data_IF_116294347382
#
_entry.id   IF_116294347382
#
_cell.length_a   1.000
_cell.length_b   1.000
_cell.length_c   1.000
_cell.angle_alpha   90.00
_cell.angle_beta   90.00
_cell.angle_gamma   90.00
#
_symmetry.space_group_name_H-M   'P 1'
#
loop_
_entity.id
_entity.type
_entity.pdbx_description
1 polymer ?
#
# COMPACT_ATOMS: atom_id res chain seq x y z
N UNK A 1 -15.46 18.72 36.19
CA UNK A 1 -15.93 18.40 35.51
C UNK A 1 -15.22 17.91 33.86
N UNK A 2 -15.44 16.90 33.74
CA UNK A 2 -15.05 16.26 32.45
C UNK A 2 -15.67 16.77 31.39
N UNK A 3 -14.53 16.68 30.19
CA UNK A 3 -15.81 17.52 28.83
C UNK A 3 -16.49 15.85 28.11
N UNK A 4 -17.70 16.41 27.91
CA UNK A 4 -18.95 15.26 27.45
C UNK A 4 -18.32 14.66 26.61
N UNK A 5 -18.46 13.19 26.57
CA UNK A 5 -18.93 12.43 25.34
C UNK A 5 -18.63 12.81 24.22
N UNK A 6 -17.47 12.10 22.68
CA UNK A 6 -17.65 11.81 22.18
C UNK A 6 -18.09 10.76 22.41
N UNK A 7 -19.31 9.76 21.29
CA UNK A 7 -20.01 8.70 21.14
C UNK A 7 -18.70 8.02 20.07
N UNK A 8 -18.66 6.84 20.10
CA UNK A 8 -17.52 6.01 19.34
C UNK A 8 -18.74 6.22 18.06
N UNK A 9 -18.33 6.34 17.03
CA UNK A 9 -18.52 6.41 15.64
C UNK A 9 -18.53 5.02 15.27
N UNK A 10 -20.22 4.51 14.88
CA UNK A 10 -20.24 2.81 14.47
C UNK A 10 -19.23 2.54 13.83
N UNK A 11 -18.48 1.95 13.95
CA UNK A 11 -17.38 0.88 13.34
C UNK A 11 -18.21 -0.05 11.82
N UNK A 12 -18.15 0.40 11.32
CA UNK A 12 -18.59 0.22 9.56
C UNK A 12 -17.39 -0.56 9.45
N UNK A 13 -17.81 -1.69 9.35
CA UNK A 13 -16.60 -3.26 9.46
C UNK A 13 -15.46 -2.81 8.62
N UNK A 14 -14.31 -2.71 9.44
CA UNK A 14 -13.32 -2.06 9.01
C UNK A 14 -12.10 -3.02 8.47
N UNK A 15 -12.68 -3.84 7.78
CA UNK A 15 -12.31 -4.79 7.17
C UNK A 15 -12.09 -4.67 6.25
N UNK A 16 -10.96 -5.49 5.36
CA UNK A 16 -10.70 -5.78 3.97
C UNK A 16 -11.99 -5.69 3.10
N UNK A 17 -12.05 -4.76 1.78
CA UNK A 17 -13.29 -4.83 0.90
C UNK A 17 -13.39 -6.21 0.65
N UNK A 18 -14.53 -6.93 0.25
CA UNK A 18 -14.26 -8.09 -0.65
C UNK A 18 -14.01 -8.10 -2.23
N UNK A 19 -13.42 -9.00 -2.30
CA UNK A 19 -12.17 -9.13 -3.43
C UNK A 19 -10.89 -9.57 -3.44
N UNK A 20 -10.58 -10.05 -4.76
CA UNK A 20 -9.25 -10.74 -4.97
C UNK A 20 -8.00 -9.72 -4.88
N UNK A 21 -7.06 -9.27 -4.10
CA UNK A 21 -6.12 -7.97 -4.36
C UNK A 21 -4.72 -8.39 -4.63
N UNK A 22 -4.53 -9.97 -4.94
CA UNK A 22 -3.25 -9.90 -4.98
C UNK A 22 -2.28 -10.40 -3.75
N UNK A 23 -1.38 -10.63 -3.95
CA UNK A 23 0.12 -10.25 -2.91
C UNK A 23 0.96 -9.51 -3.94
N UNK A 24 1.46 -8.69 -3.05
CA UNK A 24 2.51 -8.12 -3.61
C UNK A 24 3.55 -8.67 -3.89
N UNK A 25 4.52 -8.33 -4.96
CA UNK A 25 6.14 -9.31 -4.99
C UNK A 25 6.00 -10.70 -4.82
N UNK A 26 5.25 -11.68 -5.50
CA UNK A 26 4.79 -12.72 -5.00
C UNK A 26 5.82 -13.79 -4.47
N UNK A 27 7.01 -13.29 -5.13
CA UNK A 27 8.41 -14.36 -4.91
C UNK A 27 8.61 -14.26 -3.96
N UNK A 28 8.32 -13.36 -3.22
CA UNK A 28 9.06 -13.03 -1.79
C UNK A 28 8.68 -13.30 -0.42
N UNK A 29 7.54 -14.15 -0.36
CA UNK A 29 6.87 -15.21 0.79
C UNK A 29 8.00 -16.47 0.52
N UNK A 30 7.99 -16.75 -1.09
CA UNK A 30 8.41 -18.06 -0.97
C UNK A 30 10.50 -18.47 -0.76
N UNK A 31 11.08 -16.56 -1.03
CA UNK A 31 12.05 -16.95 -0.68
C UNK A 31 12.23 -17.11 0.89
N UNK A 32 11.41 -16.14 1.41
CA UNK A 32 11.46 -16.61 3.05
C UNK A 32 10.69 -17.83 3.53
N UNK A 33 10.06 -17.88 3.33
CA UNK A 33 9.66 -19.64 3.13
C UNK A 33 11.00 -20.75 2.85
N UNK A 34 11.20 -20.50 2.22
CA UNK A 34 12.69 -21.25 1.58
C UNK A 34 13.92 -21.37 2.83
N UNK A 35 14.02 -19.94 2.72
CA UNK A 35 14.90 -20.00 3.98
C UNK A 35 14.99 -20.52 5.15
N UNK A 36 13.27 -20.33 5.66
CA UNK A 36 12.44 -20.99 7.35
C UNK A 36 13.17 -22.34 6.85
N UNK A 37 12.73 -23.21 5.84
CA UNK A 37 12.91 -24.62 5.66
C UNK A 37 14.57 -25.00 5.61
N UNK A 38 15.53 -24.16 4.61
CA UNK A 38 16.47 -24.21 4.86
C UNK A 38 17.07 -24.72 6.41
N UNK A 39 16.94 -24.00 7.07
CA UNK A 39 17.10 -23.33 8.47
C UNK A 39 16.74 -24.16 9.28
N UNK A 40 15.58 -25.17 9.29
CA UNK A 40 14.97 -26.05 9.82
C UNK A 40 15.19 -27.36 9.44
N UNK A 41 15.52 -27.80 7.94
CA UNK A 41 16.54 -28.72 7.81
C UNK A 41 17.91 -29.38 7.98
N UNK A 42 18.60 -27.87 7.97
CA UNK A 42 20.04 -27.78 8.74
C UNK A 42 19.77 -28.26 10.40
N UNK A 43 18.72 -27.69 11.47
CA UNK A 43 18.59 -28.19 12.19
C UNK A 43 18.70 -29.44 12.80
N UNK A 44 17.69 -30.08 11.78
CA UNK A 44 16.95 -31.66 11.79
C UNK A 44 18.37 -32.37 11.75
N UNK A 45 18.90 -31.83 10.32
CA UNK A 45 20.31 -33.16 10.41
C UNK A 45 21.39 -33.07 11.08
N UNK A 46 21.78 -31.81 12.25
CA UNK A 46 22.89 -31.83 13.29
C UNK A 46 22.21 -32.46 14.37
N UNK A 47 20.67 -32.23 14.32
CA UNK A 47 20.25 -32.97 15.84
C UNK A 47 20.24 -34.48 15.59
N UNK A 48 19.53 -35.06 14.39
CA UNK A 48 19.85 -35.93 14.01
C UNK A 48 21.51 -36.83 14.03
N UNK A 49 22.18 -36.35 13.49
CA UNK A 49 23.91 -36.64 13.55
C UNK A 49 24.23 -36.58 15.33
N UNK A 50 23.76 -35.49 16.10
CA UNK A 50 24.11 -35.35 17.57
C UNK A 50 23.50 -36.71 17.79
N UNK A 51 22.78 -37.69 17.63
CA UNK A 51 21.96 -38.79 18.27
C UNK A 51 23.08 -39.64 18.01
N UNK A 52 24.31 -39.60 17.08
CA UNK A 52 25.03 -40.79 16.46
C UNK A 52 26.06 -40.28 17.35
N UNK A 53 26.53 -39.32 18.18
CA UNK A 53 27.37 -38.74 18.51
C UNK A 53 28.04 -38.96 20.33
N UNK A 54 29.03 -39.28 20.36
CA UNK A 54 29.19 -40.32 21.79
C UNK A 54 29.17 -39.16 22.78
N UNK A 55 29.55 -37.44 22.17
CA UNK A 55 30.04 -36.26 23.18
C UNK A 55 29.06 -35.44 22.46
N UNK A 56 28.51 -34.63 22.57
CA UNK A 56 27.62 -33.21 22.42
C UNK A 56 28.29 -31.91 22.85
N UNK A 57 29.34 -31.47 21.61
CA UNK A 57 30.39 -30.27 22.41
C UNK A 57 29.31 -29.00 21.96
N UNK A 58 29.13 -28.40 22.83
CA UNK A 58 28.61 -26.58 23.04
C UNK A 58 29.01 -25.92 20.98
N UNK A 59 29.29 -26.18 20.65
CA UNK A 59 29.69 -25.77 18.87
C UNK A 59 28.07 -26.31 18.42
N UNK A 60 27.77 -27.69 18.79
CA UNK A 60 26.92 -27.98 18.00
C UNK A 60 25.39 -27.45 18.66
N UNK A 61 25.52 -26.85 19.77
CA UNK A 61 24.31 -26.19 20.67
C UNK A 61 24.16 -25.28 20.26
N UNK A 62 25.06 -24.36 20.03
CA UNK A 62 25.59 -23.28 19.27
C UNK A 62 24.50 -22.88 18.19
N UNK A 63 24.74 -24.12 17.13
CA UNK A 63 24.88 -24.54 16.07
C UNK A 63 23.14 -24.67 15.96
N UNK A 64 22.63 -25.53 16.72
CA UNK A 64 21.31 -25.71 17.13
C UNK A 64 20.50 -24.26 17.43
N UNK A 65 20.96 -23.33 17.91
CA UNK A 65 20.52 -22.51 18.28
C UNK A 65 19.92 -21.31 17.05
N UNK A 66 21.39 -21.06 16.73
CA UNK A 66 21.31 -20.59 14.76
C UNK A 66 20.77 -21.14 14.16
N UNK A 67 20.32 -22.25 14.25
CA UNK A 67 19.59 -22.77 12.94
C UNK A 67 18.09 -22.43 13.51
N UNK A 68 17.48 -22.60 14.87
CA UNK A 68 16.04 -21.99 15.27
C UNK A 68 16.01 -21.04 15.05
N UNK A 69 17.25 -20.26 15.66
CA UNK A 69 16.96 -18.65 16.00
C UNK A 69 16.62 -18.26 14.45
N UNK A 70 17.37 -18.73 13.15
CA UNK A 70 17.17 -18.40 11.79
C UNK A 70 15.55 -18.91 11.47
N UNK A 71 15.17 -19.93 11.38
CA UNK A 71 14.12 -20.23 11.56
C UNK A 71 13.20 -19.36 11.93
N UNK A 72 12.75 -19.11 13.23
CA UNK A 72 11.92 -17.67 13.81
C UNK A 72 11.92 -16.62 12.77
N UNK A 73 13.20 -15.99 12.59
CA UNK A 73 13.55 -15.02 11.78
C UNK A 73 12.96 -14.74 10.45
N UNK A 74 13.08 -15.46 9.89
CA UNK A 74 12.80 -15.91 8.84
C UNK A 74 11.14 -16.37 8.54
N UNK A 75 10.92 -17.62 9.09
CA UNK A 75 9.40 -17.46 9.41
C UNK A 75 8.19 -15.88 9.91
N UNK A 76 8.90 -15.61 10.88
CA UNK A 76 8.19 -14.31 11.30
C UNK A 76 8.57 -13.24 9.97
N UNK A 77 9.66 -13.37 9.71
CA UNK A 77 9.50 -12.03 8.36
C UNK A 77 8.70 -12.30 6.78
N UNK A 78 8.49 -13.54 6.78
CA UNK A 78 7.59 -14.51 5.62
C UNK A 78 6.48 -14.35 6.09
N UNK A 79 5.81 -14.47 7.41
CA UNK A 79 4.70 -14.20 7.98
C UNK A 79 3.92 -12.87 8.16
N UNK A 80 4.97 -11.96 8.39
CA UNK A 80 5.11 -10.02 8.28
C UNK A 80 4.56 -10.16 6.49
N UNK A 81 5.23 -9.91 6.18
CA UNK A 81 4.88 -9.83 4.28
C UNK A 81 3.77 -9.85 4.08
N UNK A 82 2.97 -11.47 4.28
CA UNK A 82 2.30 -11.57 4.30
C UNK A 82 0.75 -11.43 4.82
N UNK A 83 1.10 -10.73 5.98
CA UNK A 83 0.00 -10.14 6.83
C UNK A 83 -0.09 -8.19 6.16
N UNK A 84 1.30 -8.03 6.15
CA UNK A 84 1.20 -6.49 5.49
C UNK A 84 0.73 -6.46 4.34
N UNK A 85 0.81 -7.49 3.21
CA UNK A 85 0.26 -7.49 1.70
C UNK A 85 -1.29 -8.16 1.56
N UNK A 86 -1.91 -8.72 2.42
CA UNK A 86 -3.35 -9.88 3.03
C UNK A 86 -4.16 -8.61 3.35
N UNK A 87 -3.53 -7.81 4.40
CA UNK A 87 -4.30 -7.11 5.34
C UNK A 87 -4.08 -6.01 5.72
N UNK A 88 -2.96 -5.72 6.32
CA UNK A 88 -2.19 -4.46 6.83
C UNK A 88 -2.24 -3.34 5.82
N UNK A 89 -2.13 -3.05 4.52
CA UNK A 89 -2.66 -2.42 3.21
C UNK A 89 -4.16 -1.78 3.64
N UNK A 90 -5.16 -2.73 3.82
CA UNK A 90 -6.07 -2.61 4.25
C UNK A 90 -7.02 -1.97 5.55
N UNK A 91 -6.29 -2.39 6.06
CA UNK A 91 -6.52 -1.71 7.31
C UNK A 91 -5.67 -0.35 7.68
N UNK A 92 -4.63 0.36 7.17
CA UNK A 92 -3.82 1.40 7.31
C UNK A 92 -4.82 2.36 6.25
N UNK A 93 -5.11 1.77 5.10
CA UNK A 93 -5.59 2.92 4.16
C UNK A 93 -6.71 3.15 4.59
N UNK A 94 -7.59 2.33 5.74
CA UNK A 94 -8.46 2.66 6.38
C UNK A 94 -8.88 3.25 7.31
N UNK A 95 -7.91 3.48 7.90
CA UNK A 95 -7.44 4.58 9.02
C UNK A 95 -7.11 5.90 8.49
N UNK A 96 -6.41 5.74 7.35
CA UNK A 96 -5.59 7.04 6.72
C UNK A 96 -6.76 8.19 5.96
N UNK A 97 -7.64 7.12 5.52
CA UNK A 97 -8.90 7.63 4.93
C UNK A 97 -9.96 8.16 5.66
N UNK A 98 -10.04 7.58 6.65
CA UNK A 98 -11.09 8.28 7.86
C UNK A 98 -10.52 9.19 8.69
N UNK A 99 -9.30 9.30 9.04
CA UNK A 99 -8.38 10.52 9.48
C UNK A 99 -8.34 11.77 8.58
N UNK A 100 -8.95 11.62 7.33
CA UNK A 100 -8.77 12.94 6.47
C UNK A 100 -10.46 13.81 6.13
N UNK A 101 -11.36 13.54 7.35
CA UNK A 101 -12.40 13.88 7.14
C UNK A 101 -13.25 14.52 6.00
N UNK A 102 -13.30 13.27 4.86
CA UNK A 102 -13.97 13.19 3.69
C UNK A 102 -15.34 13.45 3.72
N UNK A 103 -15.81 14.60 2.71
CA UNK A 103 -16.96 14.79 2.51
C UNK A 103 -17.67 14.04 1.67
N UNK A 104 -17.35 13.09 0.96
CA UNK A 104 -18.49 12.16 0.06
C UNK A 104 -18.48 12.44 -1.22
N UNK A 105 -18.30 13.97 -1.65
CA UNK A 105 -18.22 14.65 -2.54
C UNK A 105 -16.76 15.02 -3.40
N UNK A 106 -15.85 14.32 -3.05
CA UNK A 106 -14.57 14.27 -3.90
C UNK A 106 -14.08 13.94 -4.80
N UNK A 107 -13.94 14.89 -5.65
CA UNK A 107 -12.82 13.68 -7.37
C UNK A 107 -11.13 13.84 -6.34
N UNK A 108 -11.24 12.02 -6.51
CA UNK A 108 -10.55 11.21 -5.70
C UNK A 108 -9.24 10.84 -7.27
N UNK A 109 -8.23 10.68 -7.18
CA UNK A 109 -7.10 9.87 -8.04
C UNK A 109 -6.31 8.71 -7.52
N UNK A 110 -6.76 8.00 -7.99
CA UNK A 110 -5.39 6.63 -6.84
C UNK A 110 -4.44 6.33 -8.39
N UNK A 111 -3.08 6.95 -7.97
CA UNK A 111 -2.04 6.34 -8.50
C UNK A 111 -1.32 5.50 -8.23
N UNK A 112 -0.92 4.50 -9.49
CA UNK A 112 -1.13 3.12 -9.12
C UNK A 112 -2.10 2.26 -8.83
N UNK A 113 -3.15 2.67 -9.02
CA UNK A 113 -4.29 1.67 -8.86
C UNK A 113 -4.26 0.67 -8.26
N UNK A 114 -3.31 -0.68 -9.14
CA UNK A 114 -3.63 -2.11 -9.54
C UNK A 114 -4.55 -2.52 -9.37
N UNK A 115 -4.67 -3.47 -8.59
CA UNK A 115 -5.98 -4.61 -8.47
C UNK A 115 -7.45 -3.53 -7.55
N UNK A 116 -6.81 -2.23 -7.24
CA UNK A 116 -7.79 -1.10 -7.07
C UNK A 116 -8.40 -1.67 -5.39
N UNK A 117 -7.48 -2.06 -4.37
CA UNK A 117 -7.24 -1.76 -3.13
C UNK A 117 -7.62 -0.63 -2.70
N UNK A 118 -7.21 0.36 -2.57
CA UNK A 118 -7.26 1.68 -1.97
C UNK A 118 -8.52 2.68 -3.32
N UNK A 119 -8.53 2.33 -4.59
CA UNK A 119 -9.51 2.56 -5.19
C UNK A 119 -10.92 2.76 -4.65
N UNK A 120 -11.23 1.10 -4.38
CA UNK A 120 -12.45 0.78 -3.64
C UNK A 120 -12.71 1.48 -2.20
N UNK A 121 -11.86 1.21 -1.66
CA UNK A 121 -12.21 2.25 -0.75
C UNK A 121 -11.95 3.59 -0.44
N UNK A 122 -11.49 4.22 -1.64
CA UNK A 122 -12.16 5.81 -1.80
C UNK A 122 -13.54 5.50 -2.71
N UNK A 123 -13.97 4.93 -3.23
CA UNK A 123 -15.04 4.49 -3.94
C UNK A 123 -16.33 4.63 -2.70
N UNK A 124 -16.19 3.70 -1.85
CA UNK A 124 -16.96 3.65 -0.83
C UNK A 124 -16.93 4.37 0.11
N UNK A 125 -16.24 5.59 0.33
CA UNK A 125 -16.25 6.70 0.86
C UNK A 125 -16.82 8.06 0.12
N UNK A 126 -16.84 7.89 -1.44
CA UNK A 126 -17.15 8.91 -1.76
C UNK A 126 -18.63 8.63 -2.87
N UNK A 127 -19.56 8.69 -2.32
CA UNK A 127 -20.91 7.88 -2.63
C UNK A 127 -21.80 9.24 -3.93
N UNK A 128 -21.40 10.70 -3.55
CA UNK A 128 -21.37 11.73 -4.41
C UNK A 128 -20.15 11.90 -4.89
N UNK A 129 -18.85 11.49 -4.81
CA UNK A 129 -17.62 11.81 -5.95
C UNK A 129 -17.65 11.30 -7.05
N UNK A 130 -16.29 10.81 -7.19
CA UNK A 130 -15.93 10.52 -8.54
C UNK A 130 -14.21 9.61 -8.02
N UNK A 131 -14.09 9.02 -8.47
CA UNK A 131 -12.68 8.31 -8.41
C UNK A 131 -12.21 7.86 -9.56
N UNK A 132 -10.90 8.47 -10.46
CA UNK A 132 -10.09 7.81 -11.58
C UNK A 132 -9.00 7.61 -10.73
N UNK A 133 -8.46 5.53 -11.52
CA UNK A 133 -7.53 5.42 -11.04
C UNK A 133 -6.80 5.09 -12.44
N UNK A 134 -5.30 4.90 -12.25
CA UNK A 134 -4.34 5.05 -13.20
C UNK A 134 -3.32 4.18 -12.91
N UNK A 135 -2.84 3.18 -13.57
CA UNK A 135 -1.72 2.26 -13.59
C UNK A 135 -1.06 1.65 -15.22
N UNK A 136 -0.06 1.27 -14.84
CA UNK A 136 0.95 0.91 -16.23
C UNK A 136 0.17 -0.95 -16.65
N UNK A 137 -0.56 -1.42 -15.41
CA UNK A 137 -0.95 -2.77 -15.11
C UNK A 137 0.28 -3.87 -15.33
N UNK A 138 1.50 -3.36 -14.40
CA UNK A 138 2.42 -4.31 -14.74
C UNK A 138 2.12 -5.54 -13.92
N UNK A 139 2.41 -6.95 -14.00
CA UNK A 139 2.34 -7.77 -13.27
C UNK A 139 3.42 -8.44 -12.05
N UNK A 140 4.65 -7.96 -12.97
CA UNK A 140 5.84 -7.60 -12.16
C UNK A 140 6.04 -7.28 -10.80
N UNK A 141 5.55 -5.98 -10.18
CA UNK A 141 5.36 -5.71 -8.86
C UNK A 141 4.15 -6.31 -8.03
N UNK A 142 2.91 -6.13 -8.95
CA UNK A 142 2.20 -7.16 -8.23
C UNK A 142 1.19 -8.28 -9.13
N UNK A 143 0.92 -9.71 -7.99
CA UNK A 143 0.44 -10.44 -8.75
C UNK A 143 -0.49 -10.26 -9.78
N UNK A 144 -1.02 -10.74 -11.36
CA UNK A 144 -2.24 -10.64 -11.93
C UNK A 144 -2.47 -9.23 -11.86
N UNK A 145 -1.87 -8.18 -11.67
CA UNK A 145 -2.51 -6.74 -11.95
C UNK A 145 -2.73 -6.48 -13.49
N UNK A 146 -4.00 -6.19 -13.30
CA UNK A 146 -4.09 -5.99 -14.59
C UNK A 146 -6.20 -5.66 -14.43
N UNK A 147 -6.63 -4.44 -15.28
CA UNK A 147 -7.76 -3.70 -15.35
C UNK A 147 -8.94 -4.52 -15.20
N UNK A 148 -9.17 -5.81 -15.68
CA UNK A 148 -10.53 -6.79 -15.53
C UNK A 148 -10.24 -7.42 -13.75
N UNK A 149 -8.99 -7.20 -13.21
CA UNK A 149 -8.89 -7.48 -11.78
C UNK A 149 -9.53 -6.48 -10.91
N UNK A 150 -9.28 -5.42 -11.56
CA UNK A 150 -9.68 -4.40 -10.36
C UNK A 150 -11.35 -3.78 -10.86
N UNK A 151 -11.52 -3.95 -12.38
CA UNK A 151 -13.36 -4.65 -12.40
C UNK A 151 -13.95 -5.12 -11.86
N UNK A 152 -13.39 -6.51 -11.78
CA UNK A 152 -13.86 -7.66 -11.06
C UNK A 152 -14.22 -6.76 -9.42
N UNK A 153 -13.01 -6.39 -8.41
CA UNK A 153 -13.02 -6.16 -7.59
C UNK A 153 -13.96 -5.06 -7.35
N UNK A 154 -14.18 -3.97 -8.45
CA UNK A 154 -15.83 -3.61 -8.19
C UNK A 154 -16.96 -3.45 -8.40
N UNK A 155 -16.82 -4.55 -9.30
CA UNK A 155 -18.22 -5.41 -9.23
C UNK A 155 -18.61 -5.99 -7.97
N UNK A 156 -17.29 -6.72 -7.65
CA UNK A 156 -18.01 -7.39 -6.34
C UNK A 156 -17.97 -5.96 -4.90
N UNK A 157 -18.22 -5.35 -4.51
CA UNK A 157 -18.41 -4.27 -4.07
C UNK A 157 -19.63 -3.21 -4.44
N UNK A 158 -20.48 -3.96 -5.85
CA UNK A 158 -21.23 -2.62 -6.32
C UNK A 158 -21.13 -1.37 -6.72
N UNK A 159 -19.47 -1.40 -7.20
CA UNK A 159 -19.31 -0.19 -7.55
C UNK A 159 -19.26 0.23 -9.05
N UNK A 160 -19.91 1.31 -9.60
CA UNK A 160 -20.16 1.20 -10.92
C UNK A 160 -19.03 2.17 -11.90
N UNK A 161 -18.84 1.19 -12.86
CA UNK A 161 -17.57 1.89 -13.82
C UNK A 161 -18.30 2.90 -14.63
N UNK A 162 -17.08 3.93 -14.76
CA UNK A 162 -17.74 5.10 -15.69
C UNK A 162 -16.52 4.82 -17.06
N UNK A 163 -16.91 4.65 -18.26
CA UNK A 163 -16.20 4.87 -19.01
C UNK A 163 -14.58 6.19 -19.18
N UNK A 164 -13.59 5.51 -19.37
CA UNK A 164 -12.09 6.42 -19.15
C UNK A 164 -12.47 7.19 -20.06
N UNK A 165 -13.05 8.76 -19.92
CA UNK A 165 -12.62 9.77 -20.81
C UNK A 165 -11.76 11.17 -20.35
N UNK A 166 -11.19 11.68 -20.94
CA UNK A 166 -10.11 12.78 -20.79
C UNK A 166 -10.92 14.01 -20.01
N UNK A 167 -12.20 14.25 -19.42
CA UNK A 167 -12.20 15.12 -18.67
C UNK A 167 -13.18 14.53 -17.71
N UNK A 168 -12.76 14.20 -16.25
CA UNK A 168 -13.19 13.70 -15.24
C UNK A 168 -14.36 14.76 -15.01
N UNK A 169 -14.68 16.00 -14.94
CA UNK A 169 -15.62 16.81 -14.43
C UNK A 169 -16.90 16.41 -14.85
N UNK A 170 -17.55 15.56 -15.46
CA UNK A 170 -19.24 15.60 -15.50
C UNK A 170 -19.12 13.78 -15.48
N UNK A 171 -17.81 13.08 -14.80
CA UNK A 171 -18.38 11.93 -14.58
C UNK A 171 -20.00 11.70 -13.16
N UNK A 172 -20.85 10.20 -13.64
CA UNK A 172 -21.62 10.13 -12.69
C UNK A 172 -21.19 9.90 -11.40
N UNK A 173 -21.49 10.32 -9.81
CA UNK A 173 -21.30 10.42 -9.01
C UNK A 173 -21.37 9.30 -8.26
N UNK A 174 -19.95 8.59 -7.53
CA UNK A 174 -20.34 7.37 -7.02
C UNK A 174 -19.60 6.58 -8.10
N UNK A 175 -19.17 6.98 -9.03
CA UNK A 175 -18.10 5.87 -10.02
C UNK A 175 -17.11 5.81 -10.11
N UNK A 176 -16.55 4.83 -10.89
CA UNK A 176 -14.97 4.99 -11.03
C UNK A 176 -14.80 4.42 -12.14
N UNK A 177 -13.56 5.56 -12.47
CA UNK A 177 -13.34 5.16 -14.30
C UNK A 177 -11.32 4.65 -14.25
N UNK A 178 -10.89 3.85 -14.86
CA UNK A 178 -9.87 3.12 -15.15
C UNK A 178 -8.77 3.41 -16.34
N UNK A 179 -7.92 3.95 -15.83
CA UNK A 179 -7.12 4.82 -16.90
C UNK A 179 -5.41 4.07 -17.22
N UNK A 180 -5.46 3.82 -18.06
CA UNK A 180 -3.96 3.40 -18.39
C UNK A 180 -3.01 4.68 -18.68
N UNK A 181 -1.91 5.22 -17.97
CA UNK A 181 -1.43 5.71 -17.92
C UNK A 181 -0.15 6.30 -16.75
N UNK A 182 0.80 6.70 -17.44
CA UNK A 182 2.18 7.08 -16.39
C UNK A 182 1.70 8.01 -15.65
N UNK A 183 2.12 7.82 -14.41
CA UNK A 183 2.20 8.80 -13.42
C UNK A 183 2.99 9.87 -13.11
N UNK A 184 4.39 9.50 -13.78
CA UNK A 184 5.05 10.80 -14.35
C UNK A 184 4.74 11.66 -15.59
N UNK A 185 3.70 11.58 -16.36
CA UNK A 185 2.79 12.53 -16.84
C UNK A 185 1.32 12.62 -17.07
N UNK A 186 0.42 12.62 -16.46
CA UNK A 186 -0.97 12.86 -16.20
C UNK A 186 -1.67 13.30 -17.02
N UNK A 187 -2.50 12.28 -17.97
CA UNK A 187 -3.67 12.89 -18.84
C UNK A 187 -4.91 13.66 -18.10
N UNK A 188 -4.28 14.86 -17.47
CA UNK A 188 -5.21 15.21 -16.55
C UNK A 188 -5.36 16.42 -16.72
N UNK A 189 -6.21 17.47 -16.47
CA UNK A 189 -5.76 19.00 -16.70
C UNK A 189 -5.37 19.80 -15.04
N UNK A 190 -4.38 20.59 -15.01
CA UNK A 190 -4.41 21.06 -13.81
C UNK A 190 -5.41 21.21 -12.96
N UNK A 191 -5.81 20.99 -11.39
CA UNK A 191 -6.43 21.65 -10.78
C UNK A 191 -7.69 21.06 -10.81
N UNK A 192 -7.69 19.64 -11.13
CA UNK A 192 -8.61 18.42 -11.40
C UNK A 192 -9.79 17.97 -9.71
N UNK A 193 -8.69 17.43 -8.94
CA UNK A 193 -8.96 16.60 -8.33
C UNK A 193 -8.74 17.54 -6.63
N UNK A 194 -9.54 16.56 -6.00
CA UNK A 194 -9.69 16.94 -4.21
C UNK A 194 -8.49 16.41 -3.15
N UNK A 195 -8.58 15.30 -3.93
CA UNK A 195 -7.59 14.25 -3.36
C UNK A 195 -7.05 13.32 -4.48
N UNK A 196 -5.49 13.07 -4.05
CA UNK A 196 -4.74 12.00 -4.81
C UNK A 196 -4.34 11.22 -3.75
N UNK A 197 -4.43 9.88 -4.09
CA UNK A 197 -4.00 8.73 -3.22
C UNK A 197 -2.04 7.94 -4.16
N UNK A 198 -1.44 7.38 -3.27
CA UNK A 198 -0.47 6.57 -3.93
C UNK A 198 -0.33 5.24 -2.87
N UNK A 199 -0.70 3.97 -3.19
CA UNK A 199 0.60 3.32 -2.43
C UNK A 199 0.87 2.18 -2.68
N UNK A 200 2.29 2.31 -2.28
CA UNK A 200 3.73 1.02 -2.75
C UNK A 200 3.69 1.33 -4.31
N UNK A 201 3.39 2.41 -4.97
CA UNK A 201 3.59 2.80 -6.08
C UNK A 201 4.48 3.69 -6.65
N UNK A 202 4.88 4.52 -6.21
CA UNK A 202 5.89 5.56 -6.85
C UNK A 202 7.08 4.88 -6.60
N UNK A 203 7.60 4.27 -5.32
CA UNK A 203 8.61 3.69 -5.38
C UNK A 203 9.22 3.02 -6.73
N UNK A 204 8.64 2.48 -7.29
CA UNK A 204 8.40 1.36 -8.33
C UNK A 204 8.85 2.45 -9.89
N UNK A 205 8.72 3.61 -9.85
CA UNK A 205 9.47 4.58 -10.60
C UNK A 205 11.16 4.92 -10.18
N UNK A 206 11.97 3.98 -11.23
CA UNK A 206 13.05 3.88 -11.18
C UNK A 206 14.42 4.80 -10.91
N UNK A 207 13.81 5.79 -11.38
CA UNK A 207 14.95 7.15 -11.34
C UNK A 207 14.28 8.40 -10.41
N UNK A 208 15.44 8.92 -9.78
CA UNK A 208 14.99 10.07 -8.61
C UNK A 208 14.18 11.11 -9.18
N UNK A 209 14.56 11.62 -10.74
CA UNK A 209 13.72 12.55 -11.10
C UNK A 209 12.36 11.97 -11.43
N UNK A 210 12.09 10.86 -12.33
CA UNK A 210 10.87 10.09 -12.64
C UNK A 210 9.99 10.37 -10.99
N UNK A 211 10.52 9.83 -9.75
CA UNK A 211 9.42 10.17 -8.56
C UNK A 211 9.05 11.27 -8.51
N UNK A 212 10.36 12.45 -8.61
CA UNK A 212 9.79 13.49 -8.23
C UNK A 212 8.86 14.38 -9.48
N UNK A 213 8.66 14.01 -10.49
CA UNK A 213 7.71 13.94 -11.73
C UNK A 213 6.45 13.28 -10.81
N UNK A 214 6.52 12.45 -10.65
CA UNK A 214 5.39 11.70 -10.19
C UNK A 214 4.94 12.64 -9.29
N UNK A 215 5.20 12.38 -8.34
CA UNK A 215 4.98 13.84 -6.88
C UNK A 215 4.51 15.70 -7.92
N UNK A 216 5.37 16.08 -8.47
CA UNK A 216 5.16 17.37 -9.44
C UNK A 216 3.66 17.15 -10.02
N UNK A 217 3.72 15.99 -10.69
CA UNK A 217 1.91 15.70 -11.46
C UNK A 217 0.76 15.76 -10.60
N UNK A 218 1.35 14.74 -9.27
CA UNK A 218 0.14 14.52 -8.34
C UNK A 218 -0.27 16.07 -7.67
N UNK A 219 0.79 16.90 -7.52
CA UNK A 219 0.29 18.42 -7.12
C UNK A 219 -0.33 18.96 -8.26
N UNK A 220 0.10 19.25 -9.54
CA UNK A 220 -0.52 20.04 -10.71
C UNK A 220 -1.45 19.52 -10.56
N UNK A 221 -2.47 18.40 -10.78
CA UNK A 221 -3.74 17.99 -11.21
C UNK A 221 -4.45 18.27 -9.74
N UNK A 222 -3.93 18.37 -8.23
CA UNK A 222 -4.52 18.79 -7.03
C UNK A 222 -4.86 19.92 -7.36
N UNK A 223 -6.73 20.64 -6.71
CA UNK A 223 -6.91 22.33 -6.58
C UNK A 223 -6.31 22.69 -5.89
N UNK A 224 -6.24 23.77 -5.69
CA UNK A 224 -5.61 24.55 -4.06
C UNK A 224 -6.18 24.05 -2.99
N UNK A 225 -5.36 23.44 -1.87
CA UNK A 225 -5.83 22.97 -0.52
C UNK A 225 -6.59 21.62 -0.97
N UNK A 226 -6.06 20.86 -2.11
CA UNK A 226 -6.19 19.32 -1.96
C UNK A 226 -5.22 19.06 -0.96
N UNK A 227 -5.34 17.45 -1.12
CA UNK A 227 -4.25 16.53 -0.60
C UNK A 227 -3.94 15.28 -1.46
N UNK A 228 -2.43 15.39 -1.52
CA UNK A 228 -1.98 13.95 -1.91
C UNK A 228 -1.59 13.60 -0.59
N UNK A 229 -1.85 12.02 -0.61
CA UNK A 229 -1.83 11.22 0.63
C UNK A 229 -1.00 9.79 0.00
N UNK A 230 0.41 9.45 0.34
CA UNK A 230 1.24 8.70 0.14
C UNK A 230 1.16 7.38 1.07
N UNK A 231 1.45 6.18 0.69
CA UNK A 231 1.51 4.80 1.70
C UNK A 231 2.98 4.06 0.95
N UNK A 232 4.23 4.69 1.67
CA UNK A 232 5.16 4.15 0.44
C UNK A 232 6.16 3.25 1.64
N UNK A 233 7.46 2.64 0.93
CA UNK A 233 8.60 2.09 1.61
C UNK A 233 9.98 3.13 1.13
N UNK A 234 10.31 3.19 1.71
CA UNK A 234 12.34 3.76 1.39
C UNK A 234 12.52 5.63 1.61
N UNK A 235 11.51 5.50 0.20
CA UNK A 235 11.20 6.34 -0.63
C UNK A 235 10.59 7.96 -0.24
N UNK A 236 9.85 7.73 0.84
CA UNK A 236 8.97 9.04 1.06
C UNK A 236 9.33 10.45 1.58
N UNK A 237 10.68 10.39 2.31
CA UNK A 237 11.09 11.72 2.50
C UNK A 237 11.54 12.60 1.26
N UNK A 238 12.14 11.54 -0.09
CA UNK A 238 12.59 12.38 -1.18
C UNK A 238 11.08 13.12 -1.74
N UNK A 239 9.61 12.23 -1.68
CA UNK A 239 8.32 12.92 -2.15
C UNK A 239 8.32 14.10 -0.79
N UNK A 240 8.42 14.08 -0.01
CA UNK A 240 7.98 15.29 1.21
C UNK A 240 8.85 16.80 0.69
N UNK A 241 10.16 16.58 0.61
CA UNK A 241 11.35 17.34 0.08
C UNK A 241 11.23 17.70 -1.60
N UNK A 242 10.21 16.96 -2.33
CA UNK A 242 9.99 17.86 -3.35
C UNK A 242 8.46 18.22 -3.39
N UNK A 243 7.78 18.01 -2.78
CA UNK A 243 6.37 18.70 -2.00
C UNK A 243 6.39 19.95 -1.63
N UNK A 244 7.77 20.18 -0.77
CA UNK A 244 8.05 21.10 -0.32
C UNK A 244 8.65 22.24 -1.08
N UNK A 245 9.40 21.79 -1.92
CA UNK A 245 9.47 22.82 -3.17
C UNK A 245 9.19 23.38 -4.18
N UNK A 246 7.80 22.52 -4.34
CA UNK A 246 6.51 23.35 -5.10
C UNK A 246 5.81 24.07 -4.54
N UNK A 247 5.75 24.15 -2.65
CA UNK A 247 5.25 25.24 -2.27
C UNK A 247 4.02 24.43 -1.34
N UNK A 248 4.20 23.28 -1.31
CA UNK A 248 3.12 22.33 -0.89
C UNK A 248 3.35 22.14 0.42
N UNK A 249 2.25 22.16 1.45
CA UNK A 249 2.58 21.88 2.95
C UNK A 249 2.64 20.40 4.05
N UNK A 250 3.35 19.83 4.05
CA UNK A 250 3.79 18.24 4.79
C UNK A 250 2.63 18.68 6.11
N UNK A 251 1.38 17.89 5.92
CA UNK A 251 0.20 17.61 7.52
C UNK A 251 0.37 16.82 8.28
N UNK A 252 1.65 15.14 7.48
CA UNK A 252 1.61 14.16 8.06
C UNK A 252 2.67 13.85 7.67
N UNK A 253 3.61 13.27 8.15
CA UNK A 253 4.64 12.12 8.03
C UNK A 253 5.14 11.46 9.37
N UNK A 254 4.47 10.16 9.12
CA UNK A 254 4.88 8.93 9.81
C UNK A 254 4.72 7.57 10.02
N UNK A 255 5.74 6.96 10.27
CA UNK A 255 5.53 5.31 10.21
C UNK A 255 4.11 4.78 10.61
N UNK A 256 4.39 3.66 10.14
CA UNK A 256 3.05 2.51 10.09
C UNK A 256 3.26 1.66 10.89
N UNK A 257 4.10 1.44 11.68
CA UNK A 257 4.61 0.36 12.54
C UNK A 257 4.28 -1.29 11.72
N UNK A 258 4.37 -2.25 12.39
CA UNK A 258 4.06 -3.08 12.14
C UNK A 258 3.42 -3.97 11.27
N UNK A 259 1.68 -3.30 11.39
CA UNK A 259 1.04 -3.22 11.01
C UNK A 259 1.48 -4.07 8.88
N UNK A 260 2.36 -2.68 8.61
CA UNK A 260 2.86 -2.42 7.30
C UNK A 260 4.37 -2.65 7.16
N UNK A 261 5.09 -3.54 7.95
CA UNK A 261 6.47 -4.16 7.55
C UNK A 261 6.73 -4.84 6.96
N UNK A 262 7.25 -4.94 5.73
CA UNK A 262 7.81 -5.54 4.66
C UNK A 262 9.02 -6.51 5.25
N UNK A 263 8.31 -7.79 5.79
CA UNK A 263 9.22 -8.72 6.40
C UNK A 263 10.20 -8.11 7.93
N UNK A 264 9.34 -7.02 8.36
CA UNK A 264 10.34 -6.10 9.36
C UNK A 264 9.99 -5.07 9.46
N UNK A 265 10.89 -4.61 10.40
CA UNK A 265 11.01 -3.09 10.45
C UNK A 265 12.01 -2.06 9.99
N UNK A 266 13.09 -2.70 9.21
CA UNK A 266 13.90 -2.40 7.96
C UNK A 266 13.41 -1.87 6.62
N UNK A 267 11.98 -2.85 6.41
CA UNK A 267 11.25 -2.47 5.36
C UNK A 267 10.29 -1.70 5.55
N UNK A 268 10.16 -0.82 6.98
CA UNK A 268 9.11 -0.04 7.26
C UNK A 268 8.65 0.79 6.11
N UNK A 269 6.79 0.99 6.32
CA UNK A 269 6.19 2.11 5.65
C UNK A 269 6.16 3.40 6.41
N UNK A 270 5.65 4.34 4.99
CA UNK A 270 5.61 5.71 5.74
C UNK A 270 4.33 5.99 5.53
N UNK A 271 3.52 6.88 6.19
CA UNK A 271 2.11 7.52 5.43
C UNK A 271 2.93 9.16 5.52
N UNK A 272 2.29 9.71 4.26
CA UNK A 272 2.72 11.29 4.43
C UNK A 272 1.51 11.88 3.39
N UNK A 273 0.91 12.86 4.35
CA UNK A 273 0.14 13.61 3.82
C UNK A 273 0.27 14.94 3.52
N UNK A 274 0.19 15.70 2.78
CA UNK A 274 0.84 16.84 1.86
C UNK A 274 -0.99 17.71 1.07
N UNK A 275 -0.75 18.74 1.75
CA UNK A 275 -1.91 19.62 1.13
C UNK A 275 -0.61 20.78 0.20
N UNK A 276 -2.04 20.81 -1.28
CA UNK A 276 -1.14 22.07 -2.36
C UNK A 276 -1.56 23.43 -1.55
#
# INVERSE_FOLDING_TARGET
>A
MPPSGASPRPTADRGRPPGSYGIDAPWVPFLWFGLTLLFLVGGIVAAVAATRATHVGAGLVVWLLYTWVGCVVWAVGGWLYLRASRRGKHEVWAEALDELDLRGDERALDLGCGRGAVTVALASRLPHGTVDGVDLWRSVDQSGNDPSATRRNLATNGIPEALPDSDPVGRPAGTVALHTADMTRLPFHDHTFDLVTASLAIHNVPTAQGRADAVREALRVLRPGGRLVVVDISRVREYAAVAAAAGARVETDRGLGWRLWWSGPWMATRLLVVRR
#
